data_IF_865723972616
#
_entry.id   IF_865723972616
#
_cell.length_a   1.000
_cell.length_b   1.000
_cell.length_c   1.000
_cell.angle_alpha   90.00
_cell.angle_beta   90.00
_cell.angle_gamma   90.00
#
_symmetry.space_group_name_H-M   'P 1'
#
loop_
_entity.id
_entity.type
_entity.pdbx_description
1 polymer ?
#
# COMPACT_ATOMS: atom_id res chain seq x y z
N UNK A 1 -11.79 -18.38 -10.02
CA UNK A 1 -10.45 -18.34 -9.63
C UNK A 1 -9.97 -17.19 -11.42
N UNK A 2 -9.47 -15.71 -11.08
CA UNK A 2 -8.93 -15.48 -12.04
C UNK A 2 -7.88 -15.31 -12.37
N UNK A 3 -6.65 -15.34 -13.06
CA UNK A 3 -5.33 -15.42 -13.09
C UNK A 3 -4.86 -14.90 -13.96
N UNK A 4 -3.79 -13.47 -14.01
CA UNK A 4 -3.06 -12.97 -15.41
C UNK A 4 -1.55 -13.24 -14.53
N UNK A 5 -0.67 -13.10 -16.32
CA UNK A 5 0.48 -12.69 -16.08
C UNK A 5 0.73 -12.14 -17.39
N UNK A 6 2.15 -11.09 -17.06
CA UNK A 6 2.02 -10.28 -18.46
C UNK A 6 3.91 -10.16 -18.38
N UNK A 7 4.50 -10.48 -19.46
CA UNK A 7 5.85 -9.78 -19.46
C UNK A 7 6.01 -8.85 -20.41
N UNK A 8 6.81 -8.03 -20.05
CA UNK A 8 7.03 -6.75 -20.97
C UNK A 8 8.55 -6.24 -20.89
N UNK A 9 8.87 -5.29 -21.74
CA UNK A 9 10.36 -4.46 -21.58
C UNK A 9 11.20 -4.26 -20.57
N UNK A 10 11.98 -3.99 -20.16
CA UNK A 10 12.84 -4.39 -19.32
C UNK A 10 12.51 -5.07 -17.85
N UNK A 11 12.40 -6.02 -18.54
CA UNK A 11 12.36 -7.36 -17.24
C UNK A 11 11.53 -7.44 -16.55
N UNK A 12 10.10 -6.42 -17.43
CA UNK A 12 8.50 -6.79 -16.42
C UNK A 12 8.17 -8.00 -16.52
N UNK A 13 7.96 -8.12 -15.21
CA UNK A 13 6.91 -9.18 -15.14
C UNK A 13 5.58 -8.56 -14.08
N UNK A 14 4.69 -9.13 -14.21
CA UNK A 14 3.34 -8.96 -13.33
C UNK A 14 2.65 -10.01 -13.58
N UNK A 15 2.33 -10.15 -12.11
CA UNK A 15 1.46 -11.38 -11.86
C UNK A 15 0.12 -10.92 -11.09
N UNK A 16 -0.77 -11.70 -11.54
CA UNK A 16 -2.32 -11.57 -10.36
C UNK A 16 -2.78 -12.25 -10.79
N UNK A 17 -3.69 -12.43 -9.14
CA UNK A 17 -4.87 -13.55 -9.49
C UNK A 17 -5.53 -12.84 -8.32
N UNK A 18 -6.64 -13.69 -8.62
CA UNK A 18 -8.27 -13.38 -7.89
C UNK A 18 -9.01 -14.77 -7.56
N UNK A 19 -9.06 -15.35 -5.78
CA UNK A 19 -9.87 -15.75 -6.07
C UNK A 19 -11.27 -15.73 -4.86
N UNK A 20 -12.45 -16.04 -5.88
CA UNK A 20 -13.84 -16.07 -5.19
C UNK A 20 -14.81 -17.07 -5.02
N UNK A 21 -15.41 -17.48 -4.05
CA UNK A 21 -16.26 -18.92 -3.81
C UNK A 21 -17.26 -18.04 -2.58
N UNK A 22 -18.14 -18.49 -3.05
CA UNK A 22 -19.74 -18.16 -2.37
C UNK A 22 -20.03 -19.32 -1.87
N UNK A 23 -20.45 -19.67 -0.78
CA UNK A 23 -20.86 -20.62 0.41
C UNK A 23 -22.00 -20.35 0.61
N UNK A 24 -23.02 -20.36 -0.31
CA UNK A 24 -24.66 -19.61 -0.54
C UNK A 24 -25.45 -20.65 0.96
N UNK A 25 -25.32 -22.22 1.07
CA UNK A 25 -25.82 -22.57 1.83
C UNK A 25 -25.81 -21.83 3.47
N UNK A 26 -23.89 -22.16 3.57
CA UNK A 26 -23.82 -21.27 5.21
C UNK A 26 -23.61 -19.79 4.88
N UNK A 27 -24.12 -18.62 4.08
CA UNK A 27 -24.43 -17.57 4.20
C UNK A 27 -22.58 -17.13 3.59
N UNK A 28 -21.92 -17.22 3.12
CA UNK A 28 -20.25 -17.16 3.32
C UNK A 28 -19.66 -16.68 2.10
N UNK A 29 -18.96 -15.70 2.32
CA UNK A 29 -18.75 -15.65 0.61
C UNK A 29 -17.14 -15.12 1.15
N UNK A 30 -16.15 -16.34 0.37
CA UNK A 30 -14.65 -15.56 0.25
C UNK A 30 -13.83 -14.65 -0.60
N UNK A 31 -12.92 -14.14 -0.45
CA UNK A 31 -12.04 -13.67 -1.35
C UNK A 31 -10.78 -13.67 -1.08
N UNK A 32 -10.07 -14.03 -2.19
CA UNK A 32 -8.21 -13.61 -2.25
C UNK A 32 -7.53 -12.58 -3.49
N UNK A 33 -6.65 -12.67 -3.17
CA UNK A 33 -6.02 -11.45 -4.28
C UNK A 33 -4.63 -12.00 -3.74
N UNK A 34 -4.12 -11.95 -5.23
CA UNK A 34 -1.98 -11.76 -4.77
C UNK A 34 -2.11 -10.74 -6.29
N UNK A 35 -0.90 -10.28 -6.01
CA UNK A 35 -0.29 -9.77 -6.63
C UNK A 35 1.48 -9.52 -6.68
N UNK A 36 1.85 -9.22 -7.84
CA UNK A 36 2.96 -9.09 -7.58
C UNK A 36 3.61 -8.09 -9.07
N UNK A 37 4.47 -7.64 -8.80
CA UNK A 37 5.17 -6.69 -9.88
C UNK A 37 6.80 -6.52 -9.99
N UNK A 38 7.22 -6.93 -10.83
CA UNK A 38 8.81 -6.64 -11.00
C UNK A 38 9.15 -5.96 -12.18
N UNK A 39 10.08 -5.35 -12.69
CA UNK A 39 10.72 -4.55 -13.24
C UNK A 39 12.19 -4.12 -12.90
N UNK A 40 13.77 -4.43 -13.98
CA UNK A 40 14.44 -3.72 -13.82
C UNK A 40 14.86 -2.29 -14.34
N UNK A 41 13.75 -1.88 -15.17
CA UNK A 41 13.48 -0.57 -15.60
C UNK A 41 14.93 -0.14 -16.00
N UNK A 42 15.75 -0.94 -16.91
CA UNK A 42 17.05 -0.49 -16.76
C UNK A 42 16.85 -0.29 -18.75
N UNK A 43 16.57 1.00 -19.33
CA UNK A 43 17.15 1.54 -20.48
C UNK A 43 17.91 2.32 -21.09
N UNK A 44 18.54 2.37 -22.57
CA UNK A 44 19.18 3.63 -22.78
C UNK A 44 18.28 5.09 -22.92
N UNK A 45 18.84 6.28 -22.47
CA UNK A 45 18.25 7.28 -22.58
C UNK A 45 19.62 8.32 -23.66
N UNK A 46 18.93 9.38 -24.26
CA UNK A 46 19.64 10.20 -24.15
C UNK A 46 20.22 11.05 -23.20
N UNK A 47 21.18 11.79 -22.48
CA UNK A 47 21.17 12.69 -21.85
C UNK A 47 20.98 14.61 -22.18
N UNK A 48 19.52 14.65 -21.51
CA UNK A 48 19.30 16.31 -21.53
C UNK A 48 19.81 17.06 -21.92
N UNK A 49 20.78 17.11 -21.02
CA UNK A 49 22.16 18.29 -20.99
C UNK A 49 23.22 17.63 -22.09
N UNK A 50 23.37 16.66 -22.50
CA UNK A 50 24.76 15.78 -23.45
C UNK A 50 23.75 15.48 -24.64
N UNK A 51 23.24 16.55 -25.64
CA UNK A 51 22.80 15.68 -27.10
C UNK A 51 24.35 15.12 -27.26
N UNK A 52 23.58 13.63 -27.93
CA UNK A 52 24.45 12.61 -29.09
C UNK A 52 25.12 11.87 -27.88
N UNK A 53 24.83 11.75 -26.40
CA UNK A 53 25.25 11.18 -25.51
C UNK A 53 24.24 10.25 -24.55
N UNK A 54 24.74 8.75 -25.19
CA UNK A 54 23.54 7.85 -24.61
C UNK A 54 24.22 7.10 -22.81
N UNK A 55 23.45 7.33 -22.05
CA UNK A 55 23.92 6.13 -21.31
C UNK A 55 22.58 5.05 -20.49
N UNK A 56 22.94 4.54 -19.97
CA UNK A 56 22.43 3.12 -19.46
C UNK A 56 21.95 3.58 -18.04
N UNK A 57 20.51 3.63 -17.76
CA UNK A 57 19.68 3.61 -16.26
C UNK A 57 19.71 2.15 -16.28
N UNK A 58 20.50 1.47 -14.87
CA UNK A 58 20.87 0.54 -14.40
C UNK A 58 20.54 0.56 -12.91
N UNK A 59 20.31 1.82 -12.46
CA UNK A 59 19.44 1.85 -10.81
C UNK A 59 18.50 2.06 -10.91
N UNK A 60 17.24 1.81 -11.41
CA UNK A 60 15.51 2.09 -11.02
C UNK A 60 15.37 1.18 -10.97
N UNK A 61 15.82 -0.66 -10.61
CA UNK A 61 15.06 -1.36 -10.18
C UNK A 61 13.88 -1.28 -9.18
N UNK A 62 12.47 -1.98 -9.37
CA UNK A 62 11.08 -1.80 -8.89
C UNK A 62 10.58 -3.71 -8.67
N UNK A 63 10.28 -3.42 -7.70
CA UNK A 63 9.51 -4.21 -7.32
C UNK A 63 7.91 -4.39 -6.00
N UNK A 64 6.96 -4.90 -6.40
CA UNK A 64 5.94 -4.60 -5.69
C UNK A 64 5.29 -6.30 -5.35
N UNK A 65 4.44 -6.64 -4.20
CA UNK A 65 3.70 -7.59 -3.90
C UNK A 65 3.07 -6.78 -2.98
N UNK A 66 1.93 -8.14 -3.03
CA UNK A 66 0.66 -7.59 -1.76
C UNK A 66 -0.63 -8.31 -2.28
N UNK A 67 -1.22 -8.39 -1.91
CA UNK A 67 -2.58 -9.33 -1.09
C UNK A 67 -3.29 -9.12 -0.35
N UNK A 68 -4.27 -9.87 -0.45
CA UNK A 68 -5.35 -9.84 0.50
C UNK A 68 -6.36 -11.26 0.90
N UNK A 69 -7.07 -11.43 1.69
CA UNK A 69 -8.52 -12.25 1.92
C UNK A 69 -9.61 -11.31 2.52
N UNK A 70 -10.91 -12.16 2.11
CA UNK A 70 -11.84 -11.30 2.71
C UNK A 70 -13.04 -12.41 2.83
N UNK A 71 -13.86 -12.33 3.87
CA UNK A 71 -14.83 -13.38 4.59
C UNK A 71 -15.59 -12.20 4.69
N UNK A 72 -16.73 -12.78 3.85
CA UNK A 72 -18.35 -11.61 4.25
C UNK A 72 -19.23 -12.77 4.70
N UNK A 73 -19.61 -13.01 5.71
CA UNK A 73 -20.95 -13.50 6.24
C UNK A 73 -22.37 -12.73 6.82
N UNK A 74 -23.16 -13.26 6.02
CA UNK A 74 -24.22 -13.40 6.57
C UNK A 74 -25.46 -13.93 7.41
N UNK A 75 -26.05 -13.44 8.11
CA UNK A 75 -27.57 -13.96 8.81
C UNK A 75 -26.63 -14.84 9.69
N UNK A 76 -26.03 -14.92 10.77
CA UNK A 76 -24.93 -15.62 11.33
C UNK A 76 -25.60 -14.55 13.19
N UNK A 77 -24.29 -14.03 13.25
CA UNK A 77 -24.90 -13.12 14.89
C UNK A 77 -25.21 -12.11 14.37
N UNK A 78 -24.63 -11.64 13.27
CA UNK A 78 -25.24 -10.37 12.90
C UNK A 78 -25.74 -10.65 10.97
N UNK A 79 -26.26 -9.56 11.28
CA UNK A 79 -26.47 -9.60 9.60
C UNK A 79 -26.15 -9.64 8.37
N UNK A 80 -25.02 -8.87 8.49
CA UNK A 80 -23.58 -9.13 7.68
C UNK A 80 -22.59 -8.74 8.91
N UNK A 81 -21.47 -9.18 8.35
CA UNK A 81 -20.03 -9.45 9.31
C UNK A 81 -19.31 -9.14 8.02
N UNK A 82 -18.50 -8.46 7.78
CA UNK A 82 -17.23 -8.55 6.65
C UNK A 82 -15.51 -8.30 7.57
N UNK A 83 -15.19 -9.18 7.00
CA UNK A 83 -13.68 -8.45 7.24
C UNK A 83 -12.41 -8.87 6.34
N UNK A 84 -11.90 -8.09 6.16
CA UNK A 84 -11.01 -8.14 5.43
C UNK A 84 -8.97 -7.50 6.06
N UNK A 85 -8.39 -8.46 5.28
CA UNK A 85 -7.14 -8.40 5.86
C UNK A 85 -6.55 -8.59 4.28
N UNK A 86 -5.28 -7.23 4.48
CA UNK A 86 -4.54 -6.48 3.02
C UNK A 86 -3.07 -6.55 3.26
N UNK A 87 -2.06 -6.50 2.57
CA UNK A 87 -0.81 -6.41 3.04
C UNK A 87 -0.13 -5.36 1.22
N UNK A 88 0.51 -4.63 1.27
CA UNK A 88 1.61 -4.35 0.48
C UNK A 88 2.75 -3.97 0.52
N UNK A 89 3.94 -4.44 -0.44
CA UNK A 89 5.16 -4.33 -0.01
C UNK A 89 5.67 -3.61 -1.55
N UNK A 90 6.58 -2.80 -1.08
CA UNK A 90 7.24 -2.09 -2.78
C UNK A 90 8.67 -1.84 -2.17
N UNK A 91 9.63 -2.16 -3.30
CA UNK A 91 10.77 -1.57 -2.99
C UNK A 91 11.37 -0.68 -4.67
N UNK A 92 12.40 0.47 -4.67
CA UNK A 92 12.59 0.99 -5.48
C UNK A 92 14.01 1.74 -5.47
N UNK A 93 14.70 1.06 -6.61
CA UNK A 93 15.81 2.02 -6.74
C UNK A 93 15.74 3.50 -7.73
N UNK A 94 16.45 4.10 -6.69
CA UNK A 94 15.98 5.56 -7.57
C UNK A 94 16.98 5.98 -8.18
N UNK A 95 17.25 6.30 -9.79
CA UNK A 95 17.78 6.45 -10.91
C UNK A 95 17.59 7.84 -10.96
N UNK A 96 18.75 9.01 -10.76
CA UNK A 96 18.74 10.25 -11.42
C UNK A 96 18.79 10.43 -12.74
N UNK A 97 18.42 11.53 -13.22
CA UNK A 97 18.43 11.93 -14.68
C UNK A 97 20.04 12.77 -15.32
N UNK A 98 20.39 13.91 -14.62
CA UNK A 98 21.69 14.33 -14.59
C UNK A 98 22.48 13.59 -13.95
N UNK A 99 22.08 12.98 -12.81
CA UNK A 99 23.23 12.39 -11.87
C UNK A 99 23.06 11.11 -12.13
N UNK A 100 24.22 10.31 -12.13
CA UNK A 100 24.39 8.79 -11.68
C UNK A 100 24.13 8.28 -10.53
N UNK A 101 22.70 8.25 -9.94
CA UNK A 101 22.57 7.79 -8.73
C UNK A 101 22.35 6.44 -8.46
N UNK A 102 23.18 5.83 -7.42
CA UNK A 102 23.77 4.36 -7.37
C UNK A 102 23.46 3.70 -5.77
N UNK A 103 23.14 3.97 -4.79
CA UNK A 103 22.89 3.87 -3.55
C UNK A 103 21.78 4.19 -3.07
N UNK A 104 20.88 5.13 -3.54
CA UNK A 104 19.88 5.66 -3.40
C UNK A 104 18.77 4.82 -3.45
N UNK A 105 18.00 4.42 -2.49
CA UNK A 105 16.86 3.63 -2.65
C UNK A 105 15.60 3.93 -1.59
N UNK A 106 14.06 3.39 -1.59
CA UNK A 106 13.28 3.30 -1.31
C UNK A 106 12.48 2.26 -0.86
N UNK A 107 11.78 1.75 0.10
CA UNK A 107 10.68 0.53 0.52
C UNK A 107 9.68 1.08 1.13
N UNK A 108 8.60 0.98 0.55
CA UNK A 108 7.19 1.14 1.33
C UNK A 108 6.69 -0.37 1.96
N UNK A 109 5.75 -0.66 2.92
CA UNK A 109 4.80 -1.36 3.00
C UNK A 109 3.74 -0.97 4.14
N UNK A 110 2.65 -1.64 3.91
CA UNK A 110 0.79 -1.40 4.82
C UNK A 110 0.75 -2.66 5.01
N UNK A 111 0.12 -2.94 6.17
CA UNK A 111 -0.69 -3.96 6.59
C UNK A 111 -2.13 -3.05 6.72
N UNK A 112 -3.20 -4.05 6.51
CA UNK A 112 -4.55 -3.45 6.34
C UNK A 112 -5.33 -4.70 7.59
N UNK A 113 -6.02 -3.98 8.72
CA UNK A 113 -7.08 -5.10 9.19
C UNK A 113 -8.31 -4.47 8.83
N UNK A 114 -9.58 -4.82 8.74
CA UNK A 114 -11.12 -4.45 8.61
C UNK A 114 -11.99 -5.49 9.12
N UNK A 115 -13.10 -4.78 10.23
CA UNK A 115 -14.25 -5.65 10.71
C UNK A 115 -15.54 -4.48 10.49
N UNK A 116 -16.31 -5.14 9.69
CA UNK A 116 -17.54 -4.41 9.90
C UNK A 116 -18.78 -5.71 9.65
N UNK A 117 -19.58 -4.79 10.78
CA UNK A 117 -20.86 -5.33 11.49
C UNK A 117 -22.02 -4.55 10.89
N UNK A 118 -22.90 -5.45 10.45
CA UNK A 118 -24.27 -4.96 10.38
C UNK A 118 -25.79 -5.88 11.14
N UNK A 119 -26.18 -5.01 11.91
CA UNK A 119 -27.37 -5.75 13.05
C UNK A 119 -28.89 -4.88 12.70
N UNK A 120 -29.73 -5.51 11.82
CA UNK A 120 -31.22 -4.76 12.12
C UNK A 120 -31.76 -5.07 13.81
N UNK A 121 -32.56 -4.34 13.79
CA UNK A 121 -33.13 -4.85 15.65
C UNK A 121 -32.52 -5.04 16.66
N UNK A 122 -31.25 -4.26 16.48
CA UNK A 122 -29.66 -4.93 16.99
C UNK A 122 -29.93 -5.70 18.78
N UNK A 123 -30.68 -4.55 19.37
CA UNK A 123 -31.13 -5.38 20.92
C UNK A 123 -32.92 -4.73 20.91
N UNK A 124 -33.41 -4.24 20.42
CA UNK A 124 -34.49 -3.95 20.84
C UNK A 124 -35.39 -3.62 19.19
N UNK A 125 -36.63 -3.63 19.02
CA UNK A 125 -36.90 -3.76 17.72
C UNK A 125 -37.20 -1.90 17.62
N UNK A 126 -36.58 -1.86 15.73
CA UNK A 126 -36.50 -0.29 15.44
C UNK A 126 -35.12 0.25 15.65
N UNK A 127 -34.14 -0.49 16.43
CA UNK A 127 -32.83 -0.66 16.91
C UNK A 127 -31.50 -0.81 15.87
N UNK A 128 -31.11 0.09 14.57
CA UNK A 128 -30.46 -0.79 13.68
C UNK A 128 -28.73 -0.17 14.16
N UNK A 129 -27.75 -1.21 14.08
CA UNK A 129 -26.47 -0.99 14.41
C UNK A 129 -25.75 -1.56 13.11
N UNK A 130 -24.62 -0.62 12.70
CA UNK A 130 -24.00 -0.54 11.77
C UNK A 130 -22.25 -0.25 12.64
N UNK A 131 -20.97 -0.97 12.89
CA UNK A 131 -19.84 -0.55 13.07
C UNK A 131 -18.77 -1.05 12.26
N UNK A 132 -17.54 -0.15 11.78
CA UNK A 132 -16.81 -0.49 10.92
C UNK A 132 -15.66 -0.07 11.94
N UNK A 133 -14.26 -0.67 12.48
CA UNK A 133 -13.44 -1.15 12.91
C UNK A 133 -12.15 -1.69 12.32
N UNK A 134 -11.03 -0.65 11.90
CA UNK A 134 -10.11 -1.17 10.91
C UNK A 134 -8.80 -0.70 11.87
N UNK A 135 -7.79 -1.27 11.51
CA UNK A 135 -5.95 -0.95 11.94
C UNK A 135 -5.21 -0.84 10.92
N UNK A 136 -4.43 -0.14 10.56
CA UNK A 136 -3.52 -0.09 9.81
C UNK A 136 -2.38 0.40 10.00
N UNK A 137 -0.71 -0.39 9.21
CA UNK A 137 0.35 -0.30 9.97
C UNK A 137 0.61 0.61 8.83
N UNK A 138 1.47 1.10 8.88
CA UNK A 138 2.48 1.32 7.38
C UNK A 138 3.94 1.95 7.48
N UNK A 139 4.79 1.66 6.99
CA UNK A 139 6.57 2.05 6.78
C UNK A 139 6.71 2.51 5.59
N UNK A 140 7.68 3.68 5.83
CA UNK A 140 8.11 4.02 4.93
C UNK A 140 10.05 3.99 5.40
N UNK A 141 10.90 3.76 3.78
CA UNK A 141 12.40 3.59 4.42
C UNK A 141 12.84 4.90 3.44
N UNK A 142 13.72 5.24 3.85
CA UNK A 142 14.38 5.31 2.36
C UNK A 142 16.18 5.88 2.59
N UNK A 143 16.95 5.38 2.07
CA UNK A 143 18.30 5.23 2.32
C UNK A 143 18.67 6.13 0.93
N UNK A 144 19.67 6.83 1.39
CA UNK A 144 20.61 7.89 0.78
C UNK A 144 21.86 8.24 1.55
N UNK A 145 22.71 7.16 1.96
CA UNK A 145 24.00 6.94 2.36
C UNK A 145 25.58 7.07 1.87
N UNK A 146 25.22 7.88 0.90
CA UNK A 146 26.59 7.34 -0.80
C UNK A 146 27.51 8.36 0.08
N UNK A 147 29.05 7.75 0.14
CA UNK A 147 29.97 8.88 0.29
C UNK A 147 30.17 9.55 -0.83
N UNK A 148 30.07 9.10 -1.86
CA UNK A 148 30.55 9.67 -3.22
C UNK A 148 29.52 10.23 -4.21
N UNK A 149 29.50 10.64 -5.09
CA UNK A 149 28.20 10.98 -5.92
C UNK A 149 29.39 10.26 -7.64
N UNK A 150 27.98 9.96 -8.59
CA UNK A 150 29.35 9.48 -10.22
C UNK A 150 28.30 10.15 -11.25
N UNK A 151 29.37 10.93 -11.65
CA UNK A 151 28.82 11.27 -13.17
C UNK A 151 28.42 10.00 -13.81
N UNK A 152 28.05 10.55 -15.36
CA UNK A 152 27.47 9.09 -15.93
C UNK A 152 28.41 8.75 -16.81
N UNK A 153 30.11 8.82 -16.72
CA UNK A 153 30.99 8.63 -17.00
C UNK A 153 31.94 7.60 -15.84
N UNK A 154 30.96 7.42 -14.86
CA UNK A 154 31.60 6.66 -13.49
C UNK A 154 32.78 7.67 -12.61
N UNK A 155 33.48 9.05 -12.71
CA UNK A 155 34.10 9.60 -12.07
C UNK A 155 33.04 10.19 -10.77
N UNK A 156 34.27 9.75 -9.73
CA UNK A 156 33.69 9.97 -9.15
C UNK A 156 33.76 11.43 -8.49
N UNK A 157 33.24 12.54 -7.68
CA UNK A 157 32.92 13.53 -7.43
C UNK A 157 32.45 13.47 -5.62
N UNK A 158 32.63 14.87 -4.99
CA UNK A 158 32.60 14.73 -3.67
C UNK A 158 31.16 15.10 -3.32
N UNK A 159 30.07 14.35 -2.51
CA UNK A 159 28.69 15.06 -2.56
C UNK A 159 28.54 16.31 -2.10
N UNK A 160 27.28 16.87 -2.18
CA UNK A 160 27.06 18.50 -1.52
C UNK A 160 27.55 18.63 -0.10
N UNK A 161 27.22 17.83 0.40
CA UNK A 161 27.94 17.19 1.95
C UNK A 161 28.87 16.61 2.27
N UNK A 162 29.75 16.80 3.57
CA UNK A 162 30.94 16.01 3.81
C UNK A 162 30.29 15.06 4.66
N UNK A 163 29.12 14.98 4.93
CA UNK A 163 28.92 13.84 5.48
C UNK A 163 28.11 12.85 4.31
N UNK A 164 27.71 13.54 3.30
CA UNK A 164 27.45 12.71 2.42
C UNK A 164 25.96 12.37 1.55
N UNK A 165 25.34 11.25 0.50
CA UNK A 165 24.62 11.79 0.31
C UNK A 165 23.85 11.85 -1.33
N UNK A 166 23.41 11.39 -2.32
CA UNK A 166 23.44 11.50 -3.59
C UNK A 166 22.21 12.38 -4.23
N UNK A 167 21.09 12.08 -3.46
CA UNK A 167 19.94 13.03 -3.53
C UNK A 167 20.08 14.34 -2.98
N UNK A 168 19.82 14.68 -1.47
CA UNK A 168 19.94 15.25 -1.07
C UNK A 168 21.09 16.31 -0.71
N UNK A 169 21.18 17.21 0.17
CA UNK A 169 22.08 17.88 0.45
C UNK A 169 23.06 17.20 1.80
N UNK A 170 21.95 16.44 2.57
CA UNK A 170 22.42 15.30 3.65
C UNK A 170 22.20 13.90 3.21
N UNK A 171 23.28 13.03 4.15
CA UNK A 171 22.25 11.58 3.93
C UNK A 171 21.46 11.51 4.41
N UNK A 172 20.82 10.15 4.27
CA UNK A 172 19.32 10.07 4.59
C UNK A 172 19.33 8.48 5.03
N UNK A 173 19.22 8.33 6.29
CA UNK A 173 18.68 6.96 6.32
C UNK A 173 17.13 6.91 7.87
N UNK A 174 16.17 7.35 6.65
CA UNK A 174 14.88 7.43 7.12
C UNK A 174 14.23 6.28 7.19
N UNK A 175 13.52 5.72 8.06
CA UNK A 175 12.70 4.67 9.04
C UNK A 175 11.56 6.00 9.65
N UNK A 176 9.92 5.61 8.75
CA UNK A 176 9.25 5.71 9.34
C UNK A 176 8.30 4.97 9.56
N UNK A 177 7.32 4.78 10.41
CA UNK A 177 6.38 4.19 11.13
C UNK A 177 4.84 4.62 11.23
N UNK A 178 4.02 3.87 10.84
CA UNK A 178 2.96 4.97 11.08
C UNK A 178 1.97 3.33 11.96
N UNK A 179 0.87 3.34 13.21
CA UNK A 179 0.00 2.69 13.30
C UNK A 179 -1.38 3.53 13.49
N UNK A 180 -2.41 2.96 12.55
CA UNK A 180 -3.71 3.79 13.18
C UNK A 180 -4.47 2.96 13.15
N UNK A 181 -5.76 3.32 14.28
CA UNK A 181 -6.72 2.68 14.96
C UNK A 181 -8.06 3.63 14.36
N UNK A 182 -8.96 3.11 14.23
CA UNK A 182 -10.48 3.76 13.98
C UNK A 182 -11.34 2.88 13.59
N UNK A 183 -12.41 3.80 14.52
CA UNK A 183 -13.76 2.75 14.28
C UNK A 183 -15.17 4.00 14.06
N UNK A 184 -15.91 3.55 13.09
CA UNK A 184 -16.79 4.57 12.71
C UNK A 184 -18.48 3.47 13.39
N UNK A 185 -19.10 3.97 14.89
CA UNK A 185 -20.02 3.41 15.19
C UNK A 185 -21.55 4.24 14.54
N UNK A 186 -22.73 3.58 14.17
CA UNK A 186 -23.49 4.38 14.06
C UNK A 186 -24.70 3.42 14.82
N UNK A 187 -25.89 3.80 15.69
CA UNK A 187 -27.05 3.56 16.03
C UNK A 187 -28.03 4.50 15.62
N UNK A 188 -28.77 3.88 14.92
CA UNK A 188 -30.08 4.72 14.64
C UNK A 188 -31.64 3.64 14.82
N UNK A 189 -32.14 4.63 15.50
CA UNK A 189 -33.39 3.93 16.57
C UNK A 189 -34.44 4.92 15.61
N UNK A 190 -35.40 3.95 15.46
CA UNK A 190 -37.04 4.27 14.39
C UNK A 190 -38.21 3.94 15.86
N UNK A 191 -38.26 5.51 16.40
CA UNK A 191 -39.39 5.34 17.24
C UNK A 191 -40.79 5.36 16.83
N UNK A 192 -40.88 5.51 15.83
CA UNK A 192 -42.42 5.62 15.11
C UNK A 192 -42.00 6.02 12.90
N UNK A 193 -43.16 6.09 12.61
CA UNK A 193 -43.13 6.66 10.89
C UNK A 193 -42.66 8.05 11.04
N UNK A 194 -42.74 9.01 12.18
CA UNK A 194 -42.56 10.64 12.15
C UNK A 194 -40.94 10.76 12.66
N UNK A 195 -40.44 9.78 13.85
CA UNK A 195 -39.76 10.42 14.69
C UNK A 195 -38.82 8.64 14.38
N UNK A 196 -37.30 9.71 14.67
CA UNK A 196 -36.10 8.46 14.34
C UNK A 196 -34.77 9.40 15.17
N UNK A 197 -33.67 8.65 16.19
CA UNK A 197 -32.92 9.45 16.74
C UNK A 197 -32.00 8.14 15.76
N UNK A 198 -30.70 9.58 15.61
CA UNK A 198 -29.54 8.53 14.93
C UNK A 198 -27.94 9.27 15.74
N UNK A 199 -27.11 8.06 16.45
CA UNK A 199 -26.04 8.25 17.00
C UNK A 199 -25.06 7.80 16.49
N UNK A 200 -24.21 8.71 15.64
CA UNK A 200 -22.70 8.72 15.01
C UNK A 200 -22.00 8.93 16.09
N UNK A 201 -20.94 7.76 16.19
CA UNK A 201 -19.93 7.79 16.74
C UNK A 201 -18.15 7.82 16.07
N UNK A 202 -17.44 8.23 15.71
CA UNK A 202 -16.09 8.17 15.19
C UNK A 202 -14.95 8.26 16.31
N UNK A 203 -13.82 7.46 16.27
CA UNK A 203 -12.83 7.55 16.70
C UNK A 203 -11.55 7.26 16.63
N UNK A 204 -10.78 8.18 16.18
CA UNK A 204 -9.62 7.31 15.34
C UNK A 204 -8.13 8.24 16.29
N UNK A 205 -7.31 7.09 16.52
CA UNK A 205 -5.81 7.26 17.04
C UNK A 205 -4.88 6.91 16.22
N UNK A 206 -3.52 7.63 16.15
CA UNK A 206 -2.69 7.10 15.05
C UNK A 206 -1.08 7.11 15.99
N UNK A 207 -0.41 6.86 15.52
CA UNK A 207 0.99 6.80 16.69
C UNK A 207 1.53 6.17 15.06
N UNK A 208 3.32 7.65 14.96
CA UNK A 208 4.03 7.33 14.48
C UNK A 208 5.39 7.62 14.95
#
# INVERSE_FOLDING_TARGET
LDASYSFGSFNTHKASSVFKRNLVKQGIELGAALLYTHSDNDYRMELPQNKGKFIKRDHDKFNQSGGGISMKARKWWFDQMEFELEFIRNSKQIQGVVENIRSAESSAGAYNFAIDLQKDNFLLNGLDFSSGTGYAYSQYNFVDTARLRYDWDMNPYPPVSAYGGEIGVLPSDMKMRKHTVGNKTNLNYIINDRHSINLNSLFKWALG
#
